data_IF_157931938615
#
_entry.id   IF_157931938615
#
_cell.length_a   1.000
_cell.length_b   1.000
_cell.length_c   1.000
_cell.angle_alpha   90.00
_cell.angle_beta   90.00
_cell.angle_gamma   90.00
#
_symmetry.space_group_name_H-M   'P 1'
#
loop_
_entity.id
_entity.type
_entity.pdbx_description
1 polymer ?
#
# COMPACT_ATOMS: atom_id res chain seq x y z
N UNK A 1 -11.40 -8.15 21.03
CA UNK A 1 -9.92 -7.52 20.38
C UNK A 1 -10.38 -6.32 19.01
N UNK A 2 -9.79 -5.05 19.57
CA UNK A 2 -10.82 -4.05 18.89
C UNK A 2 -10.66 -3.61 17.20
N UNK A 3 -11.82 -4.53 16.80
CA UNK A 3 -11.57 -4.10 14.91
C UNK A 3 -12.36 -2.48 15.15
N UNK A 4 -11.12 -2.28 14.27
CA UNK A 4 -12.02 -0.22 14.14
C UNK A 4 -12.08 -0.37 13.10
N UNK A 5 -13.53 -0.65 13.02
CA UNK A 5 -14.47 -0.39 12.13
C UNK A 5 -14.68 1.33 12.39
N UNK A 6 -14.07 2.31 12.14
CA UNK A 6 -14.61 3.55 11.50
C UNK A 6 -13.90 4.46 10.75
N UNK A 7 -14.21 4.82 9.46
CA UNK A 7 -14.53 6.14 8.93
C UNK A 7 -15.08 6.00 7.50
N UNK A 8 -16.14 6.89 7.55
CA UNK A 8 -16.57 7.24 6.36
C UNK A 8 -16.95 6.40 5.06
N UNK A 9 -18.23 5.84 4.79
CA UNK A 9 -19.75 6.61 4.65
C UNK A 9 -19.81 7.25 3.71
N UNK A 10 -19.29 7.00 2.32
CA UNK A 10 -20.13 7.72 1.07
C UNK A 10 -19.96 6.76 -0.08
N UNK A 11 -20.70 6.35 -1.35
CA UNK A 11 -20.15 6.05 -2.56
C UNK A 11 -18.98 4.92 -3.05
N UNK A 12 -20.62 3.79 -2.75
CA UNK A 12 -20.28 2.34 -3.58
C UNK A 12 -18.95 2.22 -4.35
N UNK A 13 -17.98 1.73 -4.15
CA UNK A 13 -16.32 1.11 -4.49
C UNK A 13 -16.15 -0.06 -3.93
N UNK A 14 -15.53 -0.72 -4.54
CA UNK A 14 -15.11 -2.11 -4.04
C UNK A 14 -13.87 -2.02 -2.72
N UNK A 15 -14.22 -2.66 -1.55
CA UNK A 15 -13.57 -3.51 -0.46
C UNK A 15 -11.82 -3.20 -0.90
N UNK A 16 -12.06 -4.00 -2.10
CA UNK A 16 -10.10 -4.27 -2.13
C UNK A 16 -9.62 -3.13 -3.21
N UNK A 17 -8.79 -2.40 -2.29
CA UNK A 17 -7.68 -1.45 -3.30
C UNK A 17 -7.42 -2.56 -4.11
N UNK A 18 -7.52 -1.87 -5.33
CA UNK A 18 -6.51 -3.05 -6.87
C UNK A 18 -5.15 -2.55 -6.61
N UNK A 19 -4.12 -3.50 -7.36
CA UNK A 19 -2.96 -3.36 -7.26
C UNK A 19 -2.28 -1.93 -7.84
N UNK A 20 -3.36 -1.21 -8.94
CA UNK A 20 -2.47 -0.09 -9.08
C UNK A 20 -2.62 1.12 -8.68
N UNK A 21 -4.02 0.74 -7.43
CA UNK A 21 -4.26 2.11 -6.13
C UNK A 21 -3.54 1.62 -4.92
N UNK A 22 -2.88 0.69 -4.78
CA UNK A 22 -1.39 0.46 -3.83
C UNK A 22 -0.06 1.05 -4.71
N UNK A 23 -0.53 0.61 -6.07
CA UNK A 23 1.36 1.54 -7.17
C UNK A 23 1.05 3.07 -6.54
N UNK A 24 -0.12 3.82 -6.69
CA UNK A 24 -0.30 4.72 -6.55
C UNK A 24 -0.23 5.30 -4.76
N UNK A 25 -0.59 4.47 -4.03
CA UNK A 25 -0.52 5.26 -2.54
C UNK A 25 1.04 4.68 -2.63
N UNK A 26 1.70 3.63 -2.61
CA UNK A 26 3.38 3.54 -2.45
C UNK A 26 4.24 5.32 -3.47
N UNK A 27 3.90 5.36 -4.69
CA UNK A 27 4.52 6.68 -5.15
C UNK A 27 4.25 7.74 -4.53
N UNK A 28 2.74 8.02 -3.96
CA UNK A 28 2.62 9.14 -3.07
C UNK A 28 3.81 9.15 -1.71
N UNK A 29 3.22 8.34 -1.07
CA UNK A 29 4.09 7.71 0.28
C UNK A 29 5.72 8.46 0.13
N UNK A 30 6.53 7.53 -1.28
CA UNK A 30 7.56 8.59 -1.54
C UNK A 30 7.36 9.83 -2.06
N UNK A 31 6.91 10.24 -2.48
CA UNK A 31 6.58 11.60 -3.10
C UNK A 31 6.78 12.54 -2.05
N UNK A 32 5.78 12.20 -1.07
CA UNK A 32 5.81 12.72 0.44
C UNK A 32 6.64 12.68 1.12
N UNK A 33 7.71 12.15 1.33
CA UNK A 33 9.01 11.67 2.39
C UNK A 33 8.42 11.31 3.35
N UNK A 34 7.10 11.09 3.70
CA UNK A 34 6.87 10.83 4.98
C UNK A 34 7.26 9.35 5.69
N UNK A 35 7.43 9.19 6.68
CA UNK A 35 7.82 7.49 7.26
C UNK A 35 6.54 6.99 6.36
N UNK A 36 6.53 5.24 6.44
CA UNK A 36 5.55 4.85 6.35
C UNK A 36 3.82 4.40 7.39
N UNK A 37 4.44 4.68 8.58
CA UNK A 37 4.06 5.09 9.98
C UNK A 37 3.00 6.15 9.90
N UNK A 38 3.46 7.14 9.27
CA UNK A 38 3.06 8.82 9.13
C UNK A 38 1.84 8.59 8.55
N UNK A 39 2.22 8.32 7.34
CA UNK A 39 1.61 7.98 5.84
C UNK A 39 -0.04 7.07 5.77
N UNK A 40 0.54 6.04 7.00
CA UNK A 40 -0.68 4.79 7.14
C UNK A 40 -1.47 5.77 8.23
N UNK A 41 -0.71 6.33 9.02
CA UNK A 41 -2.19 7.29 9.89
C UNK A 41 -2.78 8.36 9.43
N UNK A 42 -1.90 8.53 8.42
CA UNK A 42 -2.70 10.20 7.37
C UNK A 42 -3.69 9.74 7.01
N UNK A 43 -3.52 8.25 5.92
CA UNK A 43 -4.46 7.99 5.05
C UNK A 43 -5.65 6.41 5.94
N UNK A 44 -5.30 6.57 6.47
CA UNK A 44 -6.58 5.62 7.33
C UNK A 44 -6.06 4.14 7.30
N UNK A 45 -4.34 3.86 6.70
CA UNK A 45 -4.20 3.09 6.59
C UNK A 45 -3.44 1.45 7.32
N UNK A 46 -3.73 0.76 6.92
CA UNK A 46 -3.00 -0.27 8.04
C UNK A 46 -1.25 -0.68 7.13
N UNK A 47 -0.77 -0.12 8.27
CA UNK A 47 1.00 -0.62 8.02
C UNK A 47 1.41 -1.79 7.28
N UNK A 48 0.95 -3.17 8.52
CA UNK A 48 0.87 -4.40 7.63
C UNK A 48 0.39 -4.86 6.85
N UNK A 49 -0.66 -4.04 6.05
CA UNK A 49 -1.45 -4.00 4.95
C UNK A 49 -0.06 -3.55 3.63
N UNK A 50 0.17 -2.47 4.14
CA UNK A 50 1.14 -1.64 3.04
C UNK A 50 2.12 -2.16 3.26
N UNK A 51 3.11 -3.21 3.68
CA UNK A 51 4.42 -3.96 3.33
C UNK A 51 3.80 -4.97 2.81
N UNK A 52 3.13 -5.71 3.05
CA UNK A 52 2.29 -6.84 2.63
C UNK A 52 2.27 -6.83 0.96
N UNK A 53 1.44 -5.30 0.86
CA UNK A 53 1.36 -4.77 -0.37
C UNK A 53 2.59 -4.51 -1.37
N UNK A 54 3.69 -3.69 -0.85
CA UNK A 54 4.75 -3.84 -1.37
C UNK A 54 5.67 -4.53 -1.56
N UNK A 55 5.43 -5.18 -1.18
CA UNK A 55 6.75 -6.80 -1.21
C UNK A 55 6.03 -7.27 -2.39
N UNK A 56 4.89 -7.83 -2.18
CA UNK A 56 3.52 -8.36 -3.70
C UNK A 56 4.43 -7.44 -4.67
N UNK A 57 4.32 -6.28 -4.89
CA UNK A 57 4.59 -5.44 -5.89
C UNK A 57 5.30 -4.96 -6.37
N UNK A 58 6.51 -5.57 -5.22
CA UNK A 58 8.30 -5.85 -5.63
C UNK A 58 8.49 -7.05 -5.87
N UNK A 59 7.89 -7.80 -5.88
CA UNK A 59 8.28 -8.99 -6.85
C UNK A 59 7.57 -9.71 -7.99
N UNK A 60 6.75 -8.50 -8.61
CA UNK A 60 6.21 -8.49 -9.34
C UNK A 60 7.44 -7.73 -10.67
N UNK A 61 7.76 -6.67 -10.41
CA UNK A 61 9.16 -6.65 -10.74
C UNK A 61 9.77 -7.85 -11.54
N UNK A 62 9.95 -8.41 -12.62
CA UNK A 62 10.62 -9.77 -12.92
C UNK A 62 11.94 -9.67 -12.22
N UNK A 63 12.42 -10.61 -11.27
CA UNK A 63 14.32 -10.32 -10.93
C UNK A 63 14.56 -10.34 -12.07
N UNK A 64 15.24 -8.93 -12.15
CA UNK A 64 16.32 -8.42 -13.22
C UNK A 64 17.57 -8.92 -12.68
N UNK A 65 17.79 -10.33 -12.57
CA UNK A 65 18.63 -10.97 -12.07
C UNK A 65 19.38 -11.57 -13.42
N UNK A 66 19.78 -10.59 -14.55
CA UNK A 66 21.35 -10.81 -14.82
C UNK A 66 21.98 -12.20 -14.14
N UNK A 67 21.57 -12.87 -15.24
CA UNK A 67 22.13 -14.45 -15.29
C UNK A 67 23.78 -13.74 -16.02
N UNK A 68 24.77 -13.85 -15.06
CA UNK A 68 26.11 -13.53 -15.29
C UNK A 68 26.25 -15.03 -14.89
N UNK A 69 26.83 -16.03 -15.99
CA UNK A 69 27.80 -16.79 -15.87
C UNK A 69 28.31 -17.06 -16.87
#
# INVERSE_FOLDING_TARGET
IKYSSDLNSELTMPKHKTAEQWLQLIEQQELSGLSVSDFCSQHNLSTKSFYNRRSKLRTKKPPESSFIA
#
